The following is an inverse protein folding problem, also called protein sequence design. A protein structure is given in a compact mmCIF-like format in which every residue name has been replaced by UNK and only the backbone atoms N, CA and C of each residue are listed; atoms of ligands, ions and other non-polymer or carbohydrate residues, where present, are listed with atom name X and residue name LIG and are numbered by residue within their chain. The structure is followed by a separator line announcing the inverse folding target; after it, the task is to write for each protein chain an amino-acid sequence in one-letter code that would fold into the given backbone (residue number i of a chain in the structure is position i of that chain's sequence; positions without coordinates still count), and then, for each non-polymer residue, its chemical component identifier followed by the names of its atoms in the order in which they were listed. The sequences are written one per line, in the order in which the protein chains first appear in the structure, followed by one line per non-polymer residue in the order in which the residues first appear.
data_IF_047571550915
#
_entry.id   IF_047571550915
#
_cell.length_a   1.000
_cell.length_b   1.000
_cell.length_c   1.000
_cell.angle_alpha   90.00
_cell.angle_beta   90.00
_cell.angle_gamma   90.00
#
_symmetry.space_group_name_H-M   'P 1'
#
loop_
_entity.id
_entity.type
_entity.pdbx_description
1 polymer ?
#
# COMPACT_ATOMS: atom_id res chain seq x y z
N UNK A 1 1.75 2.41 -10.61
CA UNK A 1 3.14 1.55 -10.88
C UNK A 1 3.18 -0.29 -10.50
N UNK A 2 4.34 -0.52 -10.53
CA UNK A 2 4.29 -2.30 -10.40
C UNK A 2 5.65 -2.64 -10.58
N UNK A 3 6.00 -3.50 -9.91
CA UNK A 3 7.49 -4.25 -9.86
C UNK A 3 7.03 -5.87 -9.36
N UNK A 4 8.48 -6.68 -10.13
CA UNK A 4 7.83 -8.26 -10.56
C UNK A 4 8.99 -8.77 -8.69
N UNK A 5 9.44 -7.66 -7.95
CA UNK A 5 10.07 -7.79 -7.04
C UNK A 5 9.34 -8.46 -5.89
N UNK A 6 7.63 -8.69 -6.07
CA UNK A 6 6.68 -9.78 -5.17
C UNK A 6 5.95 -10.64 -6.06
N UNK A 7 5.01 -11.15 -5.58
CA UNK A 7 3.96 -11.83 -6.09
C UNK A 7 3.01 -10.83 -6.27
N UNK A 8 2.96 -9.80 -5.47
CA UNK A 8 1.71 -8.45 -5.51
C UNK A 8 1.94 -7.72 -6.59
N UNK A 9 3.10 -7.88 -7.13
CA UNK A 9 3.66 -6.77 -8.15
C UNK A 9 4.07 -5.49 -7.37
N UNK A 10 4.84 -5.28 -6.21
CA UNK A 10 4.81 -4.28 -5.44
C UNK A 10 6.05 -4.09 -4.97
N UNK A 11 6.64 -3.29 -4.45
CA UNK A 11 7.95 -3.24 -3.48
C UNK A 11 8.17 -3.64 -2.52
N UNK A 12 8.90 -4.66 -2.19
CA UNK A 12 8.97 -5.36 -1.32
C UNK A 12 8.79 -5.05 0.25
N UNK A 13 9.43 -3.52 0.46
CA UNK A 13 8.81 -2.85 1.73
C UNK A 13 7.69 -2.56 1.77
N UNK A 14 7.22 -2.40 0.95
CA UNK A 14 5.24 -1.96 0.53
C UNK A 14 4.56 -3.29 1.55
N UNK A 15 5.18 -4.20 0.66
CA UNK A 15 4.06 -5.75 0.65
C UNK A 15 4.52 -5.75 2.44
N UNK A 16 6.19 -6.01 2.80
CA UNK A 16 6.08 -6.23 4.47
C UNK A 16 5.58 -5.24 5.37
N UNK A 17 5.68 -3.85 5.10
CA UNK A 17 4.90 -3.13 6.13
C UNK A 17 3.42 -3.11 6.18
N UNK A 18 2.78 -3.60 4.96
CA UNK A 18 1.14 -3.73 5.62
C UNK A 18 1.20 -4.92 6.08
N UNK A 19 1.54 -5.52 5.50
CA UNK A 19 1.77 -7.41 6.21
C UNK A 19 2.00 -7.20 7.83
N UNK A 20 2.79 -6.23 8.35
CA UNK A 20 3.32 -6.33 9.90
C UNK A 20 2.34 -5.81 10.72
N UNK A 21 1.35 -4.34 9.69
CA UNK A 21 0.34 -3.49 10.32
C UNK A 21 -0.66 -4.77 10.12
N UNK A 22 -0.88 -5.23 9.21
CA UNK A 22 -2.40 -6.20 8.90
C UNK A 22 -2.16 -7.24 10.14
N UNK A 23 -0.71 -8.38 10.30
CA UNK A 23 -0.94 -8.79 11.42
C UNK A 23 -0.76 -8.28 12.82
N UNK A 24 -0.51 -7.02 12.88
CA UNK A 24 -1.21 -6.43 14.40
C UNK A 24 -2.22 -6.76 14.78
N UNK A 25 -3.15 -6.34 13.45
CA UNK A 25 -4.81 -6.03 13.86
C UNK A 25 -4.98 -7.74 14.16
N UNK A 26 -4.78 -8.43 13.11
CA UNK A 26 -5.09 -9.92 13.22
C UNK A 26 -4.64 -10.89 14.74
N UNK A 27 -3.78 -10.02 15.42
CA UNK A 27 -3.17 -10.58 16.58
C UNK A 27 -3.87 -10.11 17.61
N UNK A 28 -4.34 -9.22 17.68
CA UNK A 28 -5.54 -8.35 18.12
C UNK A 28 -6.84 -8.95 18.62
N UNK A 29 -7.13 -8.81 17.46
CA UNK A 29 -8.83 -9.28 17.39
C UNK A 29 -8.89 -11.10 17.76
N UNK A 30 -7.69 -11.62 17.28
CA UNK A 30 -7.84 -12.77 18.02
C UNK A 30 -7.48 -13.21 19.31
N UNK A 31 -7.06 -11.89 19.83
CA UNK A 31 -6.74 -11.88 21.12
C UNK A 31 -5.38 -13.02 21.92
N UNK A 32 -4.64 -13.08 20.82
CA UNK A 32 -3.66 -13.70 20.76
C UNK A 32 -2.41 -13.03 21.57
N UNK A 33 -2.77 -11.75 22.07
CA UNK A 33 -1.90 -10.58 22.95
C UNK A 33 -3.14 -9.69 23.45
N UNK A 34 -3.26 -9.90 24.70
CA UNK A 34 -5.25 -9.75 25.27
C UNK A 34 -4.69 -7.85 25.27
N UNK A 35 -3.59 -7.71 26.05
CA UNK A 35 -3.37 -6.22 25.95
C UNK A 35 -2.84 -5.40 25.30
N UNK A 36 -2.48 -6.14 23.67
CA UNK A 36 -2.68 -4.79 22.55
C UNK A 36 -4.20 -3.95 22.16
N UNK A 37 -3.49 -2.95 22.03
CA UNK A 37 -5.20 -1.85 21.64
C UNK A 37 -4.99 -1.39 19.99
N UNK A 38 -6.08 -0.60 19.71
CA UNK A 38 -6.33 -0.64 18.30
C UNK A 38 -5.23 0.23 17.86
N UNK A 39 -4.35 1.40 18.34
CA UNK A 39 -3.59 2.10 17.40
C UNK A 39 -1.78 1.38 17.34
N UNK A 40 -1.24 1.77 16.50
CA UNK A 40 0.03 1.02 15.85
C UNK A 40 0.25 1.36 14.38
N UNK A 41 1.93 1.40 14.50
CA UNK A 41 2.43 2.05 13.69
C UNK A 41 3.59 1.06 12.76
N UNK A 42 3.92 0.93 12.06
CA UNK A 42 4.98 -0.14 11.81
C UNK A 42 5.51 0.78 10.26
N UNK A 43 6.96 -0.04 10.40
CA UNK A 43 8.18 0.88 9.75
C UNK A 43 9.04 -0.41 8.99
N UNK A 44 9.49 -0.70 8.03
CA UNK A 44 10.24 -1.66 7.56
C UNK A 44 11.44 -0.63 6.61
N UNK A 45 12.74 -0.69 6.77
CA UNK A 45 13.80 0.31 6.27
C UNK A 45 14.65 -0.86 5.67
N UNK A 46 15.21 -0.25 4.30
CA UNK A 46 16.16 -1.22 3.13
C UNK A 46 17.56 -0.38 3.37
N UNK A 47 18.58 -1.09 3.05
CA UNK A 47 19.49 -0.03 2.89
C UNK A 47 20.34 -1.21 1.98
N UNK A 48 20.69 -0.69 0.72
CA UNK A 48 21.02 -1.74 -0.53
C UNK A 48 20.80 -2.56 -0.70
N UNK A 49 19.26 -2.53 -0.93
CA UNK A 49 18.51 -3.22 -0.98
C UNK A 49 18.24 -4.97 -0.35
N UNK A 50 18.91 -4.53 1.17
CA UNK A 50 18.67 -5.36 2.20
C UNK A 50 18.69 -5.10 3.29
N UNK A 51 17.42 -5.89 3.53
CA UNK A 51 16.38 -5.09 5.18
C UNK A 51 17.31 -5.42 6.78
N UNK A 52 17.40 -3.96 6.53
CA UNK A 52 18.15 -3.47 8.08
C UNK A 52 17.26 -3.39 9.31
N UNK A 53 15.97 -2.92 9.56
CA UNK A 53 15.06 -2.34 10.50
C UNK A 53 13.64 -2.54 10.05
N UNK A 54 13.43 -3.51 11.48
CA UNK A 54 11.79 -3.17 11.53
C UNK A 54 11.47 -2.79 12.52
N UNK A 55 10.33 -1.82 12.97
CA UNK A 55 10.00 -1.19 13.56
C UNK A 55 8.84 -1.46 13.82
N UNK A 56 7.67 -1.56 15.30
CA UNK A 56 6.92 -2.01 15.66
C UNK A 56 6.27 -0.98 16.52
N UNK A 57 5.82 0.68 16.50
CA UNK A 57 4.89 0.78 17.70
C UNK A 57 3.85 0.39 17.99
N UNK A 58 2.97 0.18 19.46
CA UNK A 58 2.01 -0.44 18.77
C UNK A 58 1.27 0.16 20.68
N UNK A 59 0.00 0.62 20.57
CA UNK A 59 -0.84 0.89 21.61
C UNK A 59 -0.98 -0.15 22.40
N UNK A 60 -0.79 -0.42 23.90
CA UNK A 60 -1.14 -1.34 25.18
C UNK A 60 -1.90 -0.52 26.17
N UNK A 61 -2.30 -1.92 26.88
CA UNK A 61 -2.98 -1.29 28.09
C UNK A 61 -1.92 -0.90 29.46
N UNK A 62 -2.52 -0.17 30.50
CA UNK A 62 -1.39 0.44 31.37
C UNK A 62 -0.68 -1.15 32.36
N UNK A 63 0.66 -0.46 32.50
CA UNK A 63 0.71 -1.47 33.50
C UNK A 63 1.52 -3.13 32.84
N UNK A 64 1.59 -2.80 31.56
CA UNK A 64 2.83 -3.78 30.45
C UNK A 64 3.77 -3.69 30.91
N UNK A 65 4.90 -4.56 31.00
CA UNK A 65 6.20 -4.12 30.66
C UNK A 65 6.69 -4.17 29.67
N UNK A 66 7.72 -3.47 29.38
CA UNK A 66 7.82 -3.14 27.94
C UNK A 66 8.71 -4.13 27.48
N UNK A 67 9.55 -5.07 28.11
CA UNK A 67 10.43 -6.45 28.11
C UNK A 67 9.11 -7.10 26.91
N UNK A 68 8.20 -7.37 28.13
CA UNK A 68 7.12 -8.74 27.37
C UNK A 68 6.78 -8.05 26.25
N UNK A 69 6.25 -6.80 25.81
CA UNK A 69 6.07 -6.13 25.04
C UNK A 69 6.65 -6.27 23.44
N UNK A 70 8.05 -6.38 23.73
CA UNK A 70 9.39 -6.43 23.14
C UNK A 70 9.44 -7.84 22.86
N UNK A 71 9.56 -8.97 23.57
CA UNK A 71 9.21 -9.79 23.77
C UNK A 71 7.83 -10.59 22.25
N UNK A 72 6.42 -10.20 22.64
CA UNK A 72 5.34 -10.62 22.54
C UNK A 72 5.38 -10.44 20.96
N UNK A 73 5.44 -8.76 20.55
CA UNK A 73 5.65 -8.24 19.14
C UNK A 73 6.82 -9.00 18.44
N UNK A 74 7.63 -9.30 19.08
CA UNK A 74 9.10 -9.79 17.99
C UNK A 74 8.29 -10.89 17.96
N UNK A 75 8.02 -11.92 18.78
CA UNK A 75 7.79 -13.59 18.46
C UNK A 75 6.62 -13.56 17.32
N UNK A 76 4.85 -12.85 18.14
CA UNK A 76 3.69 -12.92 17.47
C UNK A 76 3.82 -12.09 16.08
N UNK A 77 4.60 -10.99 15.76
CA UNK A 77 4.01 -9.98 15.09
C UNK A 77 5.06 -10.00 13.67
N UNK A 78 6.47 -9.51 14.62
CA UNK A 78 7.50 -9.48 13.53
C UNK A 78 8.04 -10.65 12.87
N UNK A 79 8.30 -12.07 13.55
CA UNK A 79 9.12 -12.81 13.35
C UNK A 79 8.34 -13.57 12.01
N UNK A 80 6.09 -13.85 12.41
CA UNK A 80 6.27 -14.64 10.91
C UNK A 80 5.77 -13.72 9.78
N UNK A 81 6.29 -12.30 9.92
CA UNK A 81 5.83 -11.46 8.44
C UNK A 81 7.34 -11.93 7.89
N UNK A 82 8.10 -11.62 8.63
CA UNK A 82 9.62 -11.38 8.12
C UNK A 82 10.71 -12.47 7.85
N UNK A 83 10.37 -14.02 8.42
CA UNK A 83 10.95 -14.90 8.05
C UNK A 83 12.04 -14.70 8.38
N UNK A 84 12.94 -14.40 9.50
CA UNK A 84 14.04 -14.57 10.01
C UNK A 84 14.50 -12.80 10.39
N UNK A 85 15.27 -12.80 11.40
CA UNK A 85 15.82 -11.84 11.44
C UNK A 85 17.67 -11.24 11.95
N UNK A 86 18.28 -12.34 11.03
CA UNK A 86 19.75 -12.10 11.23
C UNK A 86 20.25 -11.11 10.50
N UNK A 87 20.98 -10.01 11.40
CA UNK A 87 21.18 -8.77 11.01
C UNK A 87 19.96 -7.90 10.66
N UNK A 88 19.11 -7.85 11.54
CA UNK A 88 17.99 -6.57 11.12
C UNK A 88 17.99 -6.46 12.46
N UNK A 89 17.60 -5.05 12.83
CA UNK A 89 17.79 -4.36 13.93
C UNK A 89 16.44 -4.54 14.27
N UNK A 90 15.47 -4.87 15.48
CA UNK A 90 14.16 -4.77 15.79
C UNK A 90 14.60 -3.82 16.80
N UNK A 91 13.32 -2.89 16.33
CA UNK A 91 12.78 -1.60 17.52
C UNK A 91 11.36 -1.96 18.00
N UNK A 92 10.93 -2.04 18.35
CA UNK A 92 10.05 -2.14 19.42
C UNK A 92 9.57 -1.29 20.27
N UNK A 93 8.27 -0.51 20.79
CA UNK A 93 8.18 0.97 21.06
C UNK A 93 9.17 1.94 21.86
N UNK A 94 10.41 2.02 20.87
CA UNK A 94 11.44 2.65 21.07
C UNK A 94 11.33 4.13 22.01
N UNK A 95 10.25 4.76 21.56
CA UNK A 95 9.67 5.87 22.70
C UNK A 95 9.15 5.57 24.29
N UNK A 96 8.97 4.31 24.31
CA UNK A 96 8.87 4.11 25.96
C UNK A 96 7.19 3.71 25.65
N UNK A 97 6.01 4.00 26.63
CA UNK A 97 5.01 3.44 26.95
C UNK A 97 4.03 4.35 25.68
N UNK A 98 3.53 3.52 25.77
CA UNK A 98 2.05 4.23 24.41
C UNK A 98 0.81 3.06 25.23
N UNK A 99 0.42 3.96 25.95
CA UNK A 99 -1.08 3.43 26.36
C UNK A 99 -1.99 4.54 26.12
N UNK A 100 -1.71 5.69 25.47
CA UNK A 100 -2.92 6.69 25.06
C UNK A 100 -2.66 7.06 23.50
N UNK A 101 -3.74 6.56 22.67
CA UNK A 101 -3.60 6.38 21.49
C UNK A 101 -4.48 6.33 20.52
N UNK A 102 -4.58 6.54 18.89
CA UNK A 102 -6.33 6.88 18.46
C UNK A 102 -6.42 8.11 18.93
N UNK A 103 -7.93 8.50 18.51
CA UNK A 103 -8.68 10.22 18.49
C UNK A 103 -8.52 10.93 19.91
N UNK A 104 -8.31 10.08 21.18
CA UNK A 104 -7.78 10.71 22.01
C UNK A 104 -6.69 10.87 22.29
N UNK A 105 -5.29 11.09 21.33
CA UNK A 105 -4.36 11.47 21.56
C UNK A 105 -3.88 12.53 20.34
N UNK A 106 -4.51 11.83 18.90
CA UNK A 106 -4.44 12.37 17.57
C UNK A 106 -5.42 12.55 16.78
N UNK A 107 -5.40 14.20 16.16
CA UNK A 107 -6.44 13.87 15.24
C UNK A 107 -6.66 13.28 14.01
N UNK A 108 -7.09 12.41 13.74
CA UNK A 108 -7.11 12.09 12.21
C UNK A 108 -8.47 12.61 11.40
N UNK A 109 -7.54 12.41 9.92
CA UNK A 109 -8.34 12.95 8.84
C UNK A 109 -8.07 12.38 7.79
N UNK A 110 -9.08 12.20 6.82
CA UNK A 110 -9.24 11.24 5.45
C UNK A 110 -8.18 12.19 4.75
N UNK A 111 -7.62 11.03 3.77
CA UNK A 111 -6.39 11.30 3.18
C UNK A 111 -4.95 11.82 3.62
N UNK A 112 -4.58 11.49 5.01
CA UNK A 112 -3.45 12.05 5.34
C UNK A 112 -2.51 10.97 5.37
N UNK A 113 -2.77 10.23 4.54
CA UNK A 113 -2.02 8.67 4.50
C UNK A 113 -1.68 8.12 3.43
N UNK A 114 -1.74 8.88 2.26
CA UNK A 114 -1.76 8.80 0.30
C UNK A 114 -0.56 7.66 0.45
N UNK A 115 0.83 8.15 0.96
CA UNK A 115 1.93 7.49 1.04
C UNK A 115 1.84 6.25 1.02
N UNK A 116 1.00 5.61 2.58
CA UNK A 116 0.35 4.42 3.44
C UNK A 116 -0.99 3.77 2.07
N UNK A 117 -1.42 4.57 1.60
CA UNK A 117 -2.38 3.78 0.71
C UNK A 117 -1.94 3.15 -0.73
N UNK A 118 -0.62 3.75 -0.94
CA UNK A 118 0.30 3.58 -2.49
C UNK A 118 1.23 2.83 -2.38
N UNK A 119 2.73 3.31 -2.71
CA UNK A 119 3.89 2.43 -2.85
C UNK A 119 4.77 3.47 -1.98
N UNK A 120 4.24 3.43 -0.38
CA UNK A 120 5.35 3.93 0.73
C UNK A 120 6.12 4.57 0.66
N UNK A 121 5.56 6.07 -0.19
CA UNK A 121 6.97 7.10 -0.55
C UNK A 121 8.41 6.56 -1.54
N UNK A 122 8.22 5.30 -1.84
CA UNK A 122 8.93 5.10 -2.98
C UNK A 122 8.92 5.75 -4.10
N UNK A 123 7.53 5.86 -4.72
CA UNK A 123 7.28 6.33 -6.21
C UNK A 123 6.46 7.55 -5.88
N UNK A 124 6.92 8.47 -7.08
CA UNK A 124 6.04 9.58 -7.28
C UNK A 124 4.50 9.18 -6.97
N UNK A 125 3.72 10.73 -6.25
CA UNK A 125 2.48 10.18 -6.17
C UNK A 125 1.62 11.66 -6.49
N UNK A 126 0.72 12.08 -7.08
CA UNK A 126 -0.50 13.03 -7.79
C UNK A 126 -0.87 14.56 -6.69
N UNK A 127 -0.74 14.10 -5.50
CA UNK A 127 -1.36 14.76 -4.81
C UNK A 127 -2.98 13.57 -4.12
N UNK A 128 -4.02 13.48 -5.07
CA UNK A 128 -4.80 13.22 -5.00
C UNK A 128 -5.04 12.15 -3.74
N UNK A 129 -5.97 12.33 -2.76
CA UNK A 129 -6.72 11.02 -1.86
C UNK A 129 -7.62 10.25 -2.36
N UNK A 130 -7.77 9.05 -1.75
CA UNK A 130 -8.95 8.36 -2.37
C UNK A 130 -9.91 7.87 -1.50
N UNK A 131 -9.50 7.35 -0.41
CA UNK A 131 -11.43 7.18 0.66
C UNK A 131 -12.42 8.98 0.52
N UNK A 132 -12.87 8.66 0.38
CA UNK A 132 -14.63 9.53 0.82
C UNK A 132 -14.77 10.03 -0.50
N UNK A 133 -14.02 9.63 -1.66
CA UNK A 133 -14.41 9.80 -3.29
C UNK A 133 -15.13 8.91 -4.10
N UNK A 134 -16.21 9.52 -4.88
CA UNK A 134 -16.28 7.91 -5.56
C UNK A 134 -15.89 8.17 -6.62
N UNK A 135 -16.08 7.02 -7.67
CA UNK A 135 -15.90 6.50 -8.44
C UNK A 135 -15.75 7.65 -10.10
N UNK A 136 -16.28 8.62 -9.82
CA UNK A 136 -16.51 9.77 -11.04
C UNK A 136 -14.89 10.31 -10.69
N UNK A 137 -14.40 10.39 -9.32
CA UNK A 137 -12.96 11.18 -9.28
C UNK A 137 -11.90 10.68 -9.83
N UNK A 138 -11.30 11.50 -10.54
CA UNK A 138 -10.18 10.80 -10.73
C UNK A 138 -8.68 10.20 -10.39
N UNK A 139 -8.77 11.19 -9.23
CA UNK A 139 -8.18 11.15 -8.17
C UNK A 139 -8.07 9.65 -8.08
N UNK A 140 -8.87 8.26 -7.75
CA UNK A 140 -9.18 7.20 -7.64
C UNK A 140 -9.18 6.54 -8.39
N UNK A 141 -9.86 6.85 -9.60
CA UNK A 141 -10.29 5.75 -10.27
C UNK A 141 -9.21 5.67 -11.57
N UNK A 142 -8.45 7.01 -11.96
CA UNK A 142 -7.40 6.83 -12.54
C UNK A 142 -6.09 6.58 -12.33
N UNK A 143 -6.21 6.60 -11.09
CA UNK A 143 -5.08 5.73 -10.18
C UNK A 143 -4.90 4.31 -10.15
N UNK A 144 -6.20 3.81 -9.80
CA UNK A 144 -6.13 2.51 -10.21
C UNK A 144 -6.30 1.71 -11.15
N UNK A 145 -6.67 2.36 -12.23
CA UNK A 145 -6.43 2.42 -13.72
C UNK A 145 -5.00 2.14 -14.27
N UNK A 146 -3.71 3.07 -13.87
CA UNK A 146 -2.87 3.29 -13.52
C UNK A 146 -2.39 2.23 -12.88
N UNK A 147 -2.45 1.79 -12.38
CA UNK A 147 -2.04 0.81 -11.31
C UNK A 147 -2.04 -0.27 -12.18
N UNK A 148 -3.54 -1.15 -12.55
CA UNK A 148 -4.41 -1.70 -12.97
C UNK A 148 -3.38 -2.00 -14.44
N UNK A 149 -2.97 -0.81 -15.39
CA UNK A 149 -1.97 -0.99 -16.57
C UNK A 149 -0.56 -1.29 -16.50
N UNK A 150 -0.13 -0.64 -15.51
CA UNK A 150 1.23 -1.04 -14.78
C UNK A 150 1.29 -2.41 -14.63
N UNK A 151 0.66 -3.34 -13.64
CA UNK A 151 0.65 -4.24 -13.26
C UNK A 151 0.42 -5.31 -14.45
N UNK A 152 -0.34 -5.21 -14.92
CA UNK A 152 -0.44 -5.96 -16.22
C UNK A 152 0.79 -5.84 -17.06
N UNK A 153 1.36 -4.61 -17.88
CA UNK A 153 2.91 -4.34 -18.31
C UNK A 153 3.69 -5.22 -17.56
N UNK A 154 3.87 -5.43 -16.63
CA UNK A 154 5.03 -6.36 -15.53
C UNK A 154 4.62 -7.85 -15.23
N UNK A 155 3.67 -7.86 -15.23
CA UNK A 155 2.86 -9.47 -15.21
C UNK A 155 2.89 -10.21 -16.36
N UNK A 156 2.75 -9.57 -17.91
CA UNK A 156 2.85 -9.93 -18.92
C UNK A 156 4.32 -10.02 -19.61
N UNK A 157 5.49 -9.32 -18.66
CA UNK A 157 7.04 -9.94 -19.06
C UNK A 157 7.42 -8.57 -20.12
N UNK A 158 6.75 -7.52 -20.21
CA UNK A 158 7.39 -6.36 -21.18
C UNK A 158 8.39 -5.54 -20.03
N UNK A 159 8.18 -5.78 -18.98
CA UNK A 159 9.28 -4.72 -18.03
C UNK A 159 9.42 -5.33 -16.55
N UNK A 160 10.74 -5.20 -16.14
CA UNK A 160 10.50 -5.42 -14.38
C UNK A 160 9.95 -4.39 -13.27
N UNK A 161 9.89 -3.42 -13.99
CA UNK A 161 9.00 -2.59 -13.42
C UNK A 161 8.28 -1.33 -14.43
N UNK A 162 7.12 -1.20 -13.98
CA UNK A 162 6.76 0.44 -14.54
C UNK A 162 5.85 1.17 -14.26
N UNK A 163 6.31 2.48 -14.51
CA UNK A 163 5.45 3.72 -13.87
C UNK A 163 4.51 4.16 -14.60
N UNK A 164 3.25 3.85 -14.67
CA UNK A 164 2.51 4.93 -15.23
C UNK A 164 1.35 6.35 -14.68
N UNK A 165 1.69 7.51 -15.83
CA UNK A 165 1.44 8.65 -14.80
C UNK A 165 0.15 9.20 -16.01
N UNK A 166 -0.76 9.48 -15.06
CA UNK A 166 -1.73 10.22 -16.02
C UNK A 166 -2.78 11.72 -15.65
N UNK A 167 -2.93 12.61 -16.50
CA UNK A 167 -2.85 14.00 -15.77
C UNK A 167 -4.42 14.47 -17.04
N UNK A 168 -5.28 15.41 -16.07
CA UNK A 168 -6.75 15.06 -16.99
C UNK A 168 -6.80 16.85 -16.51
N UNK A 169 -7.92 17.39 -17.74
CA UNK A 169 -8.19 18.77 -17.09
C UNK A 169 -9.49 18.35 -17.05
N UNK A 170 -9.94 19.47 -15.81
CA UNK A 170 -11.37 19.32 -15.15
C UNK A 170 -12.56 19.75 -16.88
N UNK A 171 -13.33 18.38 -16.33
CA UNK A 171 -14.40 18.69 -17.61
C UNK A 171 -13.88 18.15 -19.27
N UNK A 172 -12.81 17.95 -19.43
CA UNK A 172 -12.05 17.43 -20.17
C UNK A 172 -11.77 15.50 -20.42
N UNK A 173 -12.80 14.96 -21.24
CA UNK A 173 -13.10 13.34 -21.18
C UNK A 173 -11.73 12.55 -21.41
N UNK A 174 -10.57 12.99 -22.39
CA UNK A 174 -9.38 12.25 -23.17
C UNK A 174 -8.68 12.99 -21.73
N UNK A 175 -7.70 12.14 -21.62
CA UNK A 175 -6.26 12.80 -20.66
C UNK A 175 -5.60 13.57 -21.27
N UNK A 176 -4.46 14.78 -20.78
CA UNK A 176 -4.05 15.39 -21.57
C UNK A 176 -2.55 15.02 -21.64
N UNK A 177 -2.25 14.06 -20.66
CA UNK A 177 -0.93 12.85 -20.75
C UNK A 177 -1.36 11.67 -20.21
N UNK A 178 -0.91 10.80 -21.08
CA UNK A 178 -0.37 9.36 -20.71
C UNK A 178 0.71 9.23 -20.55
N UNK A 179 1.85 8.63 -19.98
CA UNK A 179 2.84 7.99 -19.79
C UNK A 179 3.27 7.01 -19.16
N UNK A 180 4.21 6.51 -19.41
CA UNK A 180 4.86 4.96 -19.10
C UNK A 180 6.29 4.96 -19.75
N UNK A 181 7.21 4.49 -17.94
CA UNK A 181 8.49 4.56 -18.40
C UNK A 181 8.44 2.79 -17.69
N UNK A 182 9.62 2.38 -18.26
CA UNK A 182 10.29 1.34 -17.70
C UNK A 182 11.62 1.21 -16.58
N UNK A 183 11.87 0.47 -16.25
CA UNK A 183 13.97 0.43 -15.17
C UNK A 183 14.43 0.96 -15.52
N UNK A 184 14.41 1.19 -17.18
CA UNK A 184 15.56 1.51 -17.85
C UNK A 184 15.05 3.21 -18.68
N UNK A 185 14.37 3.76 -18.14
CA UNK A 185 13.40 4.96 -18.55
C UNK A 185 13.89 5.12 -20.43
N UNK A 186 12.93 3.65 -20.57
CA UNK A 186 12.52 3.69 -21.97
C UNK A 186 10.84 3.49 -22.05
N UNK A 187 10.04 4.17 -22.78
CA UNK A 187 8.72 4.84 -23.25
C UNK A 187 8.34 3.72 -23.70
N UNK A 188 7.18 3.16 -22.52
CA UNK A 188 5.69 1.98 -23.20
C UNK A 188 4.28 2.56 -23.41
N UNK A 189 4.46 4.11 -23.50
CA UNK A 189 3.27 4.81 -23.86
C UNK A 189 2.32 4.54 -24.70
N UNK A 190 2.75 4.16 -25.93
CA UNK A 190 2.29 3.75 -27.08
C UNK A 190 1.66 2.41 -26.91
N UNK A 191 2.31 1.65 -26.39
CA UNK A 191 1.58 0.10 -25.30
C UNK A 191 0.41 0.50 -24.66
N UNK A 192 0.64 1.08 -23.66
CA UNK A 192 -0.40 1.55 -22.73
C UNK A 192 -1.62 2.06 -23.13
N UNK A 193 -1.64 2.99 -24.16
CA UNK A 193 -2.58 3.21 -24.87
C UNK A 193 -3.37 2.64 -26.01
N UNK A 194 -2.57 1.74 -26.27
CA UNK A 194 -3.26 0.62 -26.96
C UNK A 194 -4.12 -0.14 -26.51
N UNK A 195 -3.60 -0.31 -24.69
CA UNK A 195 -4.83 -1.78 -24.12
C UNK A 195 -5.68 -0.75 -23.45
N UNK A 196 -5.34 0.03 -22.87
CA UNK A 196 -5.80 0.46 -21.72
C UNK A 196 -6.47 1.82 -22.19
N UNK A 197 -7.56 1.83 -21.75
CA UNK A 197 -8.42 3.74 -22.43
C UNK A 197 -8.44 4.10 -21.03
N UNK A 198 -7.97 5.46 -20.71
CA UNK A 198 -8.06 6.07 -19.46
C UNK A 198 -9.24 7.01 -19.54
N UNK A 199 -10.69 7.15 -20.35
CA UNK A 199 -11.38 7.98 -20.51
C UNK A 199 -11.97 7.80 -18.80
N UNK A 200 -13.09 8.21 -18.39
CA UNK A 200 -12.84 7.94 -16.88
C UNK A 200 -14.08 7.12 -17.30
N UNK A 201 -15.36 7.27 -17.87
CA UNK A 201 -16.17 6.33 -18.24
C UNK A 201 -15.90 4.77 -18.30
N UNK A 202 -14.69 4.94 -19.33
CA UNK A 202 -14.44 3.36 -19.57
C UNK A 202 -13.59 2.71 -18.50
N UNK A 203 -12.72 3.41 -17.66
CA UNK A 203 -11.86 2.95 -16.44
C UNK A 203 -13.37 2.62 -15.11
N UNK A 204 -14.57 3.10 -15.29
CA UNK A 204 -15.37 2.50 -14.15
C UNK A 204 -16.33 1.16 -15.45
N UNK A 205 -16.49 1.76 -16.27
CA UNK A 205 -16.87 0.13 -17.01
C UNK A 205 -16.04 -1.02 -16.96
N UNK A 206 -14.19 -0.81 -17.25
CA UNK A 206 -12.99 -2.00 -17.40
C UNK A 206 -13.14 -2.61 -16.14
N UNK A 207 -13.39 -1.63 -14.76
CA UNK A 207 -12.97 -2.47 -13.43
C UNK A 207 -14.42 -2.13 -13.00
N UNK A 208 -15.16 -2.27 -13.08
CA UNK A 208 -16.89 -2.76 -12.63
C UNK A 208 -16.70 -1.63 -11.18
N UNK A 209 -16.68 -0.69 -11.42
CA UNK A 209 -16.39 0.62 -10.31
C UNK A 209 -17.75 0.82 -9.34
N UNK A 210 -19.44 0.50 -9.97
CA UNK A 210 -20.18 1.13 -9.57
C UNK A 210 -21.03 0.11 -8.63
N UNK A 211 -19.94 -0.57 -7.66
CA UNK A 211 -20.30 -1.20 -6.79
C UNK A 211 -19.48 -0.49 -5.15
N UNK A 212 -20.24 -1.18 -3.93
CA UNK A 212 -19.58 -0.77 -2.85
C UNK A 212 -18.41 -1.58 -2.02
N UNK A 213 -17.47 -1.15 -3.04
CA UNK A 213 -16.05 -2.54 -2.81
C UNK A 213 -14.82 -1.87 -2.02
N UNK A 214 -15.20 -0.73 -1.91
CA UNK A 214 -14.21 0.65 -1.31
C UNK A 214 -13.55 0.63 0.56
N UNK A 215 -14.26 0.22 1.13
CA UNK A 215 -14.10 -0.13 2.51
C UNK A 215 -13.12 -0.69 2.42
N UNK A 216 -12.87 -2.08 2.19
CA UNK A 216 -11.60 -2.85 2.30
C UNK A 216 -10.67 -1.95 1.67
N UNK A 217 -10.50 -0.99 1.46
CA UNK A 217 -9.21 -0.06 0.76
C UNK A 217 -9.08 0.96 1.60
N UNK A 218 -9.72 0.92 2.31
CA UNK A 218 -9.43 1.99 3.78
C UNK A 218 -8.17 1.83 4.19
N UNK A 219 -7.71 1.01 4.83
CA UNK A 219 -6.33 0.15 5.69
C UNK A 219 -5.39 -0.73 4.80
N UNK A 220 -4.30 -0.87 4.91
CA UNK A 220 -3.21 -1.88 4.72
C UNK A 220 -3.03 -1.77 3.07
N UNK A 221 -3.13 -0.49 2.86
CA UNK A 221 -2.77 -0.04 1.23
C UNK A 221 -4.32 -0.44 0.20
N UNK A 222 -4.04 0.64 -0.80
CA UNK A 222 -4.92 -0.09 -1.85
C UNK A 222 -4.41 -0.57 -2.78
N UNK A 223 -3.64 -1.37 -2.85
CA UNK A 223 -2.99 -2.20 -4.15
C UNK A 223 -2.17 -3.33 -3.57
N UNK A 224 -2.08 -4.23 -4.27
CA UNK A 224 -1.94 -5.59 -3.56
C UNK A 224 -2.99 -6.64 -3.06
N UNK A 225 -3.52 -5.59 -2.76
CA UNK A 225 -4.72 -6.90 -2.50
C UNK A 225 -5.81 -7.93 -3.70
N UNK A 226 -6.04 -9.05 -3.08
CA UNK A 226 -6.60 -10.35 -4.37
C UNK A 226 -8.12 -9.36 -3.77
N UNK A 227 -9.03 -9.92 -5.02
CA UNK A 227 -10.23 -9.53 -5.24
C UNK A 227 -10.63 -8.13 -5.88
N UNK A 228 -9.38 -7.36 -5.99
CA UNK A 228 -9.63 -6.11 -6.58
C UNK A 228 -9.64 -6.14 -7.93
N UNK A 229 -10.45 -5.30 -8.49
CA UNK A 229 -10.50 -5.43 -9.89
C UNK A 229 -9.13 -4.77 -10.61
N UNK A 230 -8.62 -3.74 -10.00
CA UNK A 230 -7.50 -3.47 -10.34
C UNK A 230 -6.29 -3.92 -10.00
N UNK A 231 -6.14 -5.37 -9.60
CA UNK A 231 -5.09 -6.15 -9.02
C UNK A 231 -5.46 -7.19 -10.08
N UNK A 232 -6.29 -7.65 -10.73
CA UNK A 232 -6.27 -9.12 -11.92
C UNK A 232 -5.35 -9.05 -12.62
N UNK A 233 -4.71 -9.55 -13.35
CA UNK A 233 -3.95 -9.83 -14.82
C UNK A 233 -4.32 -10.46 -15.74
N UNK A 234 -4.62 -9.67 -16.73
CA UNK A 234 -5.53 -9.88 -17.92
C UNK A 234 -3.84 -10.04 -19.31
N UNK A 235 -4.26 -10.71 -20.34
CA UNK A 235 -3.47 -11.29 -21.44
C UNK A 235 -3.33 -10.26 -22.26
N UNK A 236 -2.50 -9.23 -22.47
CA UNK A 236 -1.94 -8.19 -22.94
C UNK A 236 -1.94 -8.22 -24.82
#
# INVERSE_FOLDING_TARGET
FATNETKEFLPRGVVLVHALAKRLQEVREKHRIKWLKPDGKTQITFENGKLTKALVSTQHEKGVHQEDIKKAVTEKIIKPVLNGLKGVEVLVNPTGSFVQGGFDADTGLTGRKIMVDTYGGLICHGGGCFSGKDLTKVDRSAAYMARFAAKNIVANGYAKDCLVSVAYAIGHINPLMVHAIDEKGRSLASLVKKHFDFRPLAIIERLNLRRPIFLQTATYGHFGKKGLPWEKVIKM
#
